data_IF_282499721285
#
_entry.id   IF_282499721285
#
_cell.length_a   1.000
_cell.length_b   1.000
_cell.length_c   1.000
_cell.angle_alpha   90.00
_cell.angle_beta   90.00
_cell.angle_gamma   90.00
#
_symmetry.space_group_name_H-M   'P 1'
#
loop_
_entity.id
_entity.type
_entity.pdbx_description
1 polymer ?
#
# COMPACT_ATOMS: atom_id res chain seq x y z
N UNK A 1 16.17 -3.61 -38.09
CA UNK A 1 15.05 -3.32 -37.03
C UNK A 1 14.61 -4.06 -36.51
N UNK A 2 13.81 -5.17 -36.62
CA UNK A 2 13.00 -6.72 -36.12
C UNK A 2 13.98 -6.72 -34.22
N UNK A 3 15.19 -6.53 -34.40
CA UNK A 3 15.63 -7.05 -32.79
C UNK A 3 15.76 -5.78 -32.24
N UNK A 4 15.77 -4.44 -32.29
CA UNK A 4 15.67 -3.61 -31.41
C UNK A 4 14.13 -3.16 -31.28
N UNK A 5 13.08 -3.54 -31.94
CA UNK A 5 11.59 -4.04 -31.74
C UNK A 5 11.36 -5.08 -30.10
N UNK A 6 11.89 -6.59 -30.92
CA UNK A 6 12.13 -7.31 -29.79
C UNK A 6 12.75 -7.23 -28.62
N UNK A 7 14.08 -6.01 -27.96
CA UNK A 7 14.47 -5.50 -26.87
C UNK A 7 13.03 -4.51 -26.69
N UNK A 8 13.00 -3.69 -27.37
CA UNK A 8 11.85 -2.83 -26.80
C UNK A 8 10.79 -3.43 -26.12
N UNK A 9 10.28 -4.81 -26.94
CA UNK A 9 8.88 -5.48 -26.10
C UNK A 9 9.12 -5.98 -25.09
N UNK A 10 10.20 -6.44 -24.77
CA UNK A 10 11.04 -7.15 -23.87
C UNK A 10 10.81 -6.61 -22.10
N UNK A 11 11.61 -5.25 -22.88
CA UNK A 11 11.65 -3.94 -21.64
C UNK A 11 9.79 -3.42 -21.25
N UNK A 12 9.45 -3.15 -22.29
CA UNK A 12 8.25 -2.95 -21.96
C UNK A 12 7.09 -4.23 -21.21
N UNK A 13 7.51 -5.58 -21.37
CA UNK A 13 6.80 -6.63 -20.95
C UNK A 13 7.55 -7.11 -19.39
N UNK A 14 8.64 -6.28 -19.34
CA UNK A 14 9.31 -6.56 -17.86
C UNK A 14 8.62 -5.40 -17.17
N UNK A 15 8.54 -3.92 -17.64
CA UNK A 15 8.20 -2.89 -16.59
C UNK A 15 6.78 -3.21 -16.56
N UNK A 16 5.65 -3.59 -17.69
CA UNK A 16 4.37 -4.49 -16.70
C UNK A 16 4.33 -4.79 -15.57
N UNK A 17 4.94 -6.17 -16.13
CA UNK A 17 4.85 -7.28 -15.24
C UNK A 17 5.45 -6.23 -13.60
N UNK A 18 6.54 -6.17 -13.53
CA UNK A 18 7.17 -5.20 -12.28
C UNK A 18 5.83 -4.34 -11.85
N UNK A 19 5.38 -3.53 -12.37
CA UNK A 19 4.21 -2.49 -12.30
C UNK A 19 3.30 -3.14 -11.95
N UNK A 20 2.37 -3.78 -12.28
CA UNK A 20 1.62 -4.69 -12.19
C UNK A 20 1.73 -5.39 -11.01
N UNK A 21 2.76 -5.79 -10.60
CA UNK A 21 2.91 -7.02 -8.96
C UNK A 21 3.09 -5.38 -8.27
N UNK A 22 3.94 -4.38 -8.51
CA UNK A 22 3.85 -3.31 -7.69
C UNK A 22 2.52 -2.87 -6.99
N UNK A 23 1.45 -2.17 -8.13
CA UNK A 23 0.25 -1.78 -7.89
C UNK A 23 -0.48 -3.14 -7.11
N UNK A 24 -0.75 -4.43 -7.52
CA UNK A 24 -1.21 -5.17 -6.43
C UNK A 24 -0.88 -5.26 -5.28
N UNK A 25 0.53 -5.08 -4.72
CA UNK A 25 0.93 -5.30 -3.19
C UNK A 25 0.38 -3.70 -2.41
N UNK A 26 0.16 -2.79 -3.62
CA UNK A 26 0.11 -0.96 -2.30
C UNK A 26 -1.77 -1.44 -2.58
N UNK A 27 -2.32 -1.91 -3.33
CA UNK A 27 -3.64 -2.12 -3.48
C UNK A 27 -4.22 -3.47 -2.25
N UNK A 28 -3.15 -4.17 -2.02
CA UNK A 28 -3.25 -5.57 -0.38
C UNK A 28 -3.04 -4.49 0.77
N UNK A 29 -1.98 -3.49 0.61
CA UNK A 29 -1.44 -2.81 2.02
C UNK A 29 -2.81 -2.05 2.04
N UNK A 30 -3.19 -0.75 1.26
CA UNK A 30 -4.27 -0.27 1.64
C UNK A 30 -5.32 -0.93 2.19
N UNK A 31 -5.87 -2.08 1.22
CA UNK A 31 -6.99 -3.07 2.05
C UNK A 31 -6.98 -3.60 3.51
N UNK A 32 -5.46 -3.79 3.67
CA UNK A 32 -5.11 -4.55 5.18
C UNK A 32 -5.40 -3.71 6.15
N UNK A 33 -4.58 -2.52 5.98
CA UNK A 33 -4.69 -1.35 7.12
C UNK A 33 -6.07 -0.76 6.97
N UNK A 34 -7.15 -0.93 6.28
CA UNK A 34 -8.79 -0.91 6.65
C UNK A 34 -9.05 -2.58 7.09
N UNK A 35 -8.71 -3.50 7.15
CA UNK A 35 -9.50 -4.20 7.68
C UNK A 35 -9.83 -4.79 9.26
N UNK A 36 -8.99 -4.53 9.77
CA UNK A 36 -8.72 -4.72 11.31
C UNK A 36 -9.54 -3.55 12.08
N UNK A 37 -9.12 -2.54 11.88
CA UNK A 37 -11.03 -1.34 12.22
C UNK A 37 -11.84 -1.78 11.85
N UNK A 38 -12.12 -1.75 10.64
CA UNK A 38 -13.91 -2.47 9.68
C UNK A 38 -13.92 -3.52 10.67
N UNK A 39 -13.58 -4.66 11.15
CA UNK A 39 -13.57 -5.80 11.68
C UNK A 39 -13.94 -5.57 13.07
N UNK A 40 -13.17 -4.49 14.15
CA UNK A 40 -13.30 -3.76 15.61
C UNK A 40 -14.51 -3.17 15.09
N UNK A 41 -14.96 -2.22 14.92
CA UNK A 41 -16.32 -1.22 14.35
C UNK A 41 -17.33 -2.45 14.07
N UNK A 42 -17.05 -3.23 13.31
CA UNK A 42 -18.32 -4.22 12.66
C UNK A 42 -18.52 -5.13 14.56
N UNK A 43 -17.65 -5.86 15.58
CA UNK A 43 -18.11 -6.03 16.17
C UNK A 43 -19.06 -5.40 17.46
N UNK A 44 -17.75 -3.90 18.03
CA UNK A 44 -18.66 -2.95 18.45
C UNK A 44 -20.05 -2.27 18.14
N UNK A 45 -20.25 -2.62 16.85
CA UNK A 45 -21.72 -2.43 16.04
C UNK A 45 -22.71 -3.52 16.97
N UNK A 46 -22.53 -4.42 16.89
CA UNK A 46 -22.80 -5.74 17.43
C UNK A 46 -23.69 -5.93 18.61
N UNK A 47 -22.57 -5.17 19.81
CA UNK A 47 -22.50 -5.09 20.87
C UNK A 47 -23.25 -4.14 21.44
N UNK A 48 -23.50 -2.92 20.44
CA UNK A 48 -24.13 -1.70 21.12
C UNK A 48 -25.22 -1.98 22.07
N UNK A 49 -25.14 -1.27 22.81
CA UNK A 49 -26.28 -1.64 24.30
C UNK A 49 -25.49 -2.14 25.45
N UNK A 50 -23.86 -2.48 25.15
CA UNK A 50 -23.34 -3.24 26.49
C UNK A 50 -22.15 -2.19 26.39
N UNK A 51 -21.91 -1.38 27.65
CA UNK A 51 -21.08 -0.14 27.93
C UNK A 51 -19.61 -0.56 27.72
N UNK A 52 -19.17 -1.64 27.79
CA UNK A 52 -17.67 -2.53 28.08
C UNK A 52 -17.36 -2.20 26.17
N UNK A 53 -16.63 -1.65 26.61
CA UNK A 53 -15.43 -1.79 24.94
C UNK A 53 -14.66 -2.91 24.61
N UNK A 54 -14.85 -3.27 23.61
CA UNK A 54 -13.46 -4.76 22.95
C UNK A 54 -12.34 -3.99 22.63
N UNK A 55 -11.36 -4.49 23.57
CA UNK A 55 -9.67 -3.52 23.43
C UNK A 55 -9.18 -3.21 24.63
N UNK A 56 -7.77 -3.36 24.41
CA UNK A 56 -7.01 -3.01 25.04
C UNK A 56 -7.39 -1.11 25.48
N UNK A 57 -6.98 -0.84 26.56
CA UNK A 57 -6.29 0.98 26.28
C UNK A 57 -5.35 1.04 25.99
N UNK A 58 -5.07 2.14 25.04
CA UNK A 58 -3.82 2.21 24.17
C UNK A 58 -3.68 3.87 24.12
N UNK A 59 -2.40 4.33 24.36
CA UNK A 59 -1.84 5.37 23.79
C UNK A 59 -1.14 5.36 22.09
N UNK A 60 -1.91 6.75 21.65
CA UNK A 60 -1.56 6.53 20.24
C UNK A 60 -0.04 6.75 19.75
N UNK A 61 0.22 6.19 19.11
CA UNK A 61 1.93 5.90 18.61
C UNK A 61 1.94 5.52 17.00
N UNK A 62 3.16 5.54 16.73
CA UNK A 62 3.36 4.62 15.32
C UNK A 62 3.17 3.18 15.48
N UNK A 63 2.94 2.66 16.36
CA UNK A 63 2.66 1.13 16.14
C UNK A 63 1.65 0.72 16.79
N UNK A 64 1.05 2.00 17.23
CA UNK A 64 -0.36 1.77 18.01
C UNK A 64 -1.22 0.62 16.93
N UNK A 65 -1.67 -0.64 17.50
CA UNK A 65 -2.65 -1.45 17.60
C UNK A 65 -3.79 -0.95 16.95
N UNK A 66 -5.30 -1.82 16.82
CA UNK A 66 -6.75 -1.37 16.65
C UNK A 66 -7.14 -0.43 17.76
N UNK A 67 -7.68 0.05 17.57
CA UNK A 67 -8.50 1.19 18.79
C UNK A 67 -9.76 1.40 18.03
N UNK A 68 -10.64 1.43 19.51
CA UNK A 68 -12.48 1.91 18.98
C UNK A 68 -12.56 2.95 19.73
N UNK A 69 -13.44 3.82 19.38
CA UNK A 69 -13.97 5.07 20.19
C UNK A 69 -15.35 5.11 19.51
N UNK A 70 -16.40 5.58 20.47
CA UNK A 70 -17.90 5.43 20.26
C UNK A 70 -18.60 7.00 20.46
N UNK A 71 -18.85 7.56 19.66
CA UNK A 71 -19.48 8.65 19.51
C UNK A 71 -21.45 8.28 19.75
N UNK A 72 -21.52 9.85 20.63
CA UNK A 72 -22.83 9.89 20.90
C UNK A 72 -23.43 10.75 19.81
N UNK A 73 -25.07 10.90 20.15
CA UNK A 73 -25.65 11.51 18.58
C UNK A 73 -25.54 12.77 18.81
N UNK A 74 -24.29 13.49 19.68
CA UNK A 74 -24.58 15.23 19.72
C UNK A 74 -22.65 15.00 19.13
N UNK A 75 -22.23 14.09 18.32
CA UNK A 75 -20.62 13.86 17.93
C UNK A 75 -19.82 13.84 19.07
N UNK A 76 -20.90 13.91 20.45
CA UNK A 76 -19.65 13.88 21.40
C UNK A 76 -18.65 12.11 21.90
N UNK A 77 -17.51 11.86 22.04
CA UNK A 77 -17.30 10.90 22.48
C UNK A 77 -17.82 10.46 23.78
N UNK A 78 -18.58 8.98 23.65
CA UNK A 78 -19.08 8.75 25.12
C UNK A 78 -17.90 7.37 25.79
N UNK A 79 -17.40 6.97 24.79
CA UNK A 79 -16.23 5.91 25.63
C UNK A 79 -15.73 5.56 24.06
N UNK A 80 -13.94 5.58 24.99
CA UNK A 80 -12.61 5.37 24.18
C UNK A 80 -12.11 4.02 24.78
N UNK A 81 -10.89 3.62 23.65
CA UNK A 81 -10.15 3.01 23.88
C UNK A 81 -8.89 3.46 24.31
N UNK A 82 -8.27 4.48 23.34
CA UNK A 82 -7.35 5.28 23.07
C UNK A 82 -7.13 6.82 23.57
N UNK A 83 -5.89 7.25 23.78
CA UNK A 83 -5.70 8.12 24.40
C UNK A 83 -4.51 9.18 23.52
N UNK A 84 -4.24 10.43 23.04
CA UNK A 84 -3.21 10.67 22.99
C UNK A 84 -2.40 12.25 23.66
N UNK A 85 -1.23 11.91 24.23
CA UNK A 85 -0.85 12.86 25.19
C UNK A 85 -1.62 12.82 26.59
N UNK A 86 -2.21 11.31 26.81
CA UNK A 86 -2.93 11.14 27.94
C UNK A 86 -4.46 11.99 27.69
N UNK A 87 -4.97 12.61 26.53
CA UNK A 87 -6.16 12.99 26.53
C UNK A 87 -7.34 12.68 25.47
N UNK A 88 -8.25 12.81 25.04
CA UNK A 88 -8.62 12.46 23.85
C UNK A 88 -8.59 12.51 22.85
N UNK A 89 -8.13 11.90 21.93
CA UNK A 89 -7.84 12.40 20.61
C UNK A 89 -9.20 13.00 19.67
N UNK A 90 -8.78 14.08 19.28
CA UNK A 90 -10.07 14.82 18.07
C UNK A 90 -9.91 14.08 16.82
N UNK A 91 -11.00 14.02 16.22
CA UNK A 91 -11.86 13.20 15.07
C UNK A 91 -11.96 14.40 14.23
N UNK A 92 -11.99 14.41 12.77
CA UNK A 92 -12.61 15.60 11.54
C UNK A 92 -13.78 15.65 11.95
N UNK A 93 -14.92 16.20 12.28
CA UNK A 93 -15.98 16.38 12.30
C UNK A 93 -16.41 15.85 11.15
N UNK A 94 -16.10 16.33 10.37
CA UNK A 94 -16.53 15.55 8.59
C UNK A 94 -16.43 13.82 8.84
N UNK A 95 -16.15 13.30 9.06
CA UNK A 95 -16.40 11.62 9.24
C UNK A 95 -17.23 11.24 9.78
N UNK A 96 -17.50 11.64 11.15
CA UNK A 96 -18.83 11.51 11.94
C UNK A 96 -20.01 11.47 11.73
N UNK A 97 -19.95 12.91 10.73
CA UNK A 97 -21.31 13.68 10.05
C UNK A 97 -21.32 12.77 8.21
N UNK A 98 -19.82 12.07 7.61
CA UNK A 98 -20.39 11.36 6.50
C UNK A 98 -20.80 9.77 7.00
N UNK A 99 -20.12 9.26 8.38
CA UNK A 99 -20.51 8.14 8.60
C UNK A 99 -22.17 8.02 8.79
N UNK A 100 -22.57 9.15 9.56
CA UNK A 100 -24.30 9.10 9.75
C UNK A 100 -24.96 9.30 8.29
N UNK A 101 -24.52 10.04 7.74
CA UNK A 101 -25.39 10.24 6.39
C UNK A 101 -25.20 9.22 5.13
N UNK A 102 -24.02 8.56 4.95
CA UNK A 102 -23.97 7.25 4.13
C UNK A 102 -23.50 6.15 4.83
N UNK A 103 -23.61 5.48 6.26
CA UNK A 103 -23.62 4.69 7.06
C UNK A 103 -21.88 4.26 7.50
N UNK A 104 -21.28 4.48 6.39
CA UNK A 104 -19.62 4.66 7.14
C UNK A 104 -19.18 5.13 5.63
N UNK A 105 -17.66 5.88 6.62
CA UNK A 105 -16.93 6.69 6.27
C UNK A 105 -14.98 5.69 6.38
N UNK A 106 -14.07 6.51 5.43
CA UNK A 106 -13.02 5.34 5.73
C UNK A 106 -12.24 6.92 5.66
N UNK A 107 -11.02 7.02 6.17
CA UNK A 107 -10.06 7.90 5.98
C UNK A 107 -9.11 7.57 6.23
N UNK A 108 -7.90 8.66 5.91
CA UNK A 108 -6.59 8.19 6.93
C UNK A 108 -6.64 9.56 7.59
N UNK A 109 -6.25 9.65 8.74
CA UNK A 109 -6.25 10.45 10.12
C UNK A 109 -5.05 10.96 10.36
N UNK A 110 -4.46 12.09 10.59
CA UNK A 110 -3.30 12.15 11.04
C UNK A 110 -2.91 13.64 12.17
N UNK A 111 -3.55 12.86 13.49
CA UNK A 111 -3.62 13.86 14.46
C UNK A 111 -2.28 15.17 15.12
N UNK A 112 -1.44 14.11 14.38
CA UNK A 112 0.07 14.27 14.49
C UNK A 112 1.02 14.41 13.40
N UNK A 113 2.27 15.34 13.36
CA UNK A 113 3.51 14.83 12.25
C UNK A 113 3.71 13.52 12.94
N UNK A 114 3.74 12.26 11.82
CA UNK A 114 4.40 11.00 11.86
C UNK A 114 3.29 10.27 12.94
N UNK A 115 1.97 10.66 12.66
CA UNK A 115 1.16 9.44 13.31
C UNK A 115 -0.07 9.72 12.04
N UNK A 116 0.00 8.44 11.43
CA UNK A 116 -0.82 8.51 10.41
C UNK A 116 -1.66 7.00 11.40
N UNK A 117 -3.34 7.29 10.69
CA UNK A 117 -3.86 6.32 11.37
C UNK A 117 -4.98 5.86 10.20
N UNK A 118 -5.23 5.11 9.86
CA UNK A 118 -6.29 4.30 9.23
C UNK A 118 -7.28 4.17 9.73
N UNK A 119 -8.08 5.08 9.73
CA UNK A 119 -9.65 4.94 10.41
C UNK A 119 -11.16 4.72 9.70
N UNK A 120 -11.77 3.85 10.16
CA UNK A 120 -13.06 3.32 10.08
C UNK A 120 -14.04 4.18 10.93
N UNK A 121 -14.98 4.62 10.42
CA UNK A 121 -16.60 5.23 11.18
C UNK A 121 -17.46 4.23 10.56
N UNK A 122 -18.08 4.13 11.66
CA UNK A 122 -19.88 3.74 11.19
C UNK A 122 -20.90 4.00 11.88
N UNK A 123 -21.86 3.85 11.22
CA UNK A 123 -23.31 4.57 12.00
C UNK A 123 -23.80 3.04 12.59
N UNK A 124 -24.23 3.28 13.78
CA UNK A 124 -25.40 2.34 14.04
C UNK A 124 -26.51 2.83 15.33
N UNK A 125 -27.49 2.68 15.29
CA UNK A 125 -28.35 2.79 16.48
C UNK A 125 -28.62 4.48 16.88
N UNK A 126 -27.88 5.29 15.87
CA UNK A 126 -28.03 6.82 16.61
C UNK A 126 -26.68 7.33 16.73
N UNK A 127 -25.92 6.46 16.80
CA UNK A 127 -24.03 6.41 17.28
C UNK A 127 -23.46 6.23 16.21
N UNK A 128 -22.16 6.86 16.32
CA UNK A 128 -21.18 6.28 15.75
C UNK A 128 -19.69 5.44 16.26
N UNK A 129 -19.77 4.66 15.79
CA UNK A 129 -18.59 3.53 16.04
C UNK A 129 -17.38 3.88 14.81
N UNK A 130 -16.02 4.50 15.81
CA UNK A 130 -15.05 4.68 15.01
C UNK A 130 -13.80 3.74 15.53
N UNK A 131 -13.42 2.89 14.59
CA UNK A 131 -11.85 2.47 14.79
C UNK A 131 -10.97 2.77 14.22
N UNK A 132 -9.52 2.74 14.74
CA UNK A 132 -8.75 3.01 13.60
C UNK A 132 -7.44 2.48 14.06
N UNK A 133 -6.42 2.25 12.95
CA UNK A 133 -5.16 1.66 13.49
C UNK A 133 -3.96 1.99 12.66
N UNK A 134 -2.75 2.41 13.28
CA UNK A 134 -1.84 2.71 12.90
C UNK A 134 -1.45 2.21 11.46
N UNK A 135 -1.03 3.30 10.03
CA UNK A 135 -0.58 2.75 9.12
C UNK A 135 0.71 2.62 8.99
N UNK A 136 2.09 3.19 9.68
CA UNK A 136 3.32 2.77 9.88
C UNK A 136 3.60 1.68 9.96
N UNK A 137 3.29 0.75 9.88
CA UNK A 137 3.85 -0.96 9.55
C UNK A 137 3.80 -1.59 7.88
N UNK A 138 2.20 -0.64 7.60
CA UNK A 138 1.99 -0.73 6.07
C UNK A 138 3.02 -0.15 5.38
N UNK A 139 3.18 1.53 5.63
CA UNK A 139 4.22 1.95 4.86
C UNK A 139 5.69 1.60 5.16
N UNK A 140 5.83 1.24 5.86
CA UNK A 140 6.98 0.06 5.98
C UNK A 140 7.18 -1.00 4.90
N UNK A 141 6.37 -1.50 5.04
CA UNK A 141 6.08 -3.17 4.47
C UNK A 141 6.03 -2.29 2.83
N UNK A 142 5.25 -1.49 2.18
CA UNK A 142 5.34 -0.98 0.95
C UNK A 142 6.82 -0.13 0.88
N UNK A 143 7.79 0.29 1.49
CA UNK A 143 8.91 0.80 1.25
C UNK A 143 9.65 -0.43 0.93
N UNK A 144 9.64 -1.52 1.74
CA UNK A 144 10.50 -2.86 1.48
C UNK A 144 10.11 -3.46 0.35
N UNK A 145 8.85 -3.84 0.11
CA UNK A 145 8.36 -4.27 -1.16
C UNK A 145 8.79 -3.31 -2.57
N UNK A 146 8.69 -2.11 -2.49
CA UNK A 146 9.19 -1.52 -3.89
C UNK A 146 10.72 -1.20 -3.86
N UNK A 147 11.54 -1.28 -2.47
CA UNK A 147 13.14 -1.80 -3.24
C UNK A 147 13.42 -3.05 -3.34
N UNK A 148 12.64 -3.85 -3.42
CA UNK A 148 12.83 -5.36 -3.72
C UNK A 148 12.33 -5.74 -5.18
N UNK A 149 10.90 -4.93 -5.43
CA UNK A 149 10.96 -4.49 -6.94
C UNK A 149 11.64 -3.78 -7.40
N UNK A 150 11.98 -3.16 -7.53
CA UNK A 150 13.09 -1.91 -8.17
C UNK A 150 14.70 -2.84 -8.19
N UNK A 151 15.12 -3.34 -7.41
CA UNK A 151 15.89 -4.46 -7.80
C UNK A 151 16.12 -5.35 -8.55
N UNK A 152 15.15 -5.98 -8.18
CA UNK A 152 14.37 -7.27 -8.79
C UNK A 152 14.39 -6.81 -10.36
N UNK A 153 13.57 -5.73 -10.77
CA UNK A 153 13.30 -4.73 -12.26
C UNK A 153 14.25 -4.30 -12.70
N UNK A 154 15.56 -3.75 -11.90
CA UNK A 154 17.08 -3.43 -12.46
C UNK A 154 18.48 -4.68 -12.77
N UNK A 155 17.72 -5.47 -11.93
CA UNK A 155 18.36 -6.75 -12.55
C UNK A 155 18.09 -7.70 -13.51
N UNK A 156 16.64 -7.37 -13.74
CA UNK A 156 16.05 -8.10 -15.07
C UNK A 156 16.47 -6.88 -16.05
N UNK A 157 16.87 -5.50 -16.25
CA UNK A 157 17.35 -4.80 -17.38
C UNK A 157 18.70 -5.08 -17.28
N UNK A 158 19.79 -5.52 -16.46
CA UNK A 158 20.98 -5.26 -16.84
C UNK A 158 21.25 -6.90 -17.54
N UNK A 159 20.54 -7.89 -17.12
CA UNK A 159 20.52 -9.07 -18.03
C UNK A 159 20.33 -9.17 -19.09
N UNK A 160 18.85 -8.16 -19.34
CA UNK A 160 18.38 -8.14 -21.06
C UNK A 160 19.22 -7.13 -21.44
N UNK A 161 19.71 -6.32 -21.17
CA UNK A 161 21.06 -5.52 -21.52
C UNK A 161 22.31 -6.49 -22.10
N UNK A 162 22.63 -6.92 -21.36
CA UNK A 162 23.72 -7.75 -21.91
C UNK A 162 23.70 -8.73 -22.89
N UNK A 163 22.61 -9.58 -22.32
CA UNK A 163 21.73 -10.70 -23.47
C UNK A 163 22.15 -9.69 -24.83
N UNK A 164 20.88 -8.55 -25.08
CA UNK A 164 21.00 -7.45 -26.35
C UNK A 164 22.87 -8.09 -27.03
N UNK A 165 23.55 -7.25 -25.88
CA UNK A 165 25.25 -6.43 -26.40
C UNK A 165 25.73 -7.67 -26.68
N UNK A 166 25.50 -9.08 -25.70
CA UNK A 166 26.17 -10.25 -26.06
C UNK A 166 25.66 -10.59 -27.50
N UNK A 167 24.51 -10.85 -27.95
CA UNK A 167 23.68 -11.24 -29.64
C UNK A 167 24.19 -9.99 -30.49
N UNK A 168 25.09 -8.99 -30.06
CA UNK A 168 25.23 -7.92 -30.96
C UNK A 168 26.79 -8.09 -31.42
N UNK A 169 27.57 -8.61 -30.38
CA UNK A 169 29.15 -8.94 -30.57
C UNK A 169 29.35 -10.10 -31.34
N UNK A 170 28.93 -11.19 -30.88
CA UNK A 170 28.97 -12.52 -31.79
C UNK A 170 28.40 -12.19 -33.33
N UNK A 171 27.19 -11.41 -34.04
CA UNK A 171 27.17 -10.92 -34.96
C UNK A 171 28.39 -10.26 -35.67
N UNK A 172 29.14 -9.51 -34.76
CA UNK A 172 29.80 -8.51 -35.31
C UNK A 172 30.91 -9.92 -35.74
N UNK A 173 31.39 -10.31 -35.21
CA UNK A 173 32.42 -11.22 -35.37
C UNK A 173 32.21 -12.42 -36.53
N UNK A 174 30.79 -12.76 -36.83
CA UNK A 174 30.65 -13.78 -38.27
C UNK A 174 30.87 -12.81 -39.11
N UNK A 175 30.13 -11.41 -39.16
CA UNK A 175 30.49 -10.52 -40.09
C UNK A 175 31.30 -10.02 -40.84
N UNK A 176 32.60 -10.22 -39.81
CA UNK A 176 34.04 -10.02 -40.32
C UNK A 176 34.40 -11.51 -40.71
N UNK A 177 34.26 -12.20 -40.05
CA UNK A 177 35.29 -13.63 -40.68
C UNK A 177 34.71 -13.62 -41.96
N UNK A 178 33.61 -13.71 -42.67
CA UNK A 178 32.91 -13.51 -43.85
C UNK A 178 33.28 -12.83 -44.81
N UNK A 179 33.83 -11.58 -44.72
CA UNK A 179 34.18 -10.44 -44.96
C UNK A 179 35.60 -11.21 -45.56
N UNK A 180 36.21 -11.42 -44.09
CA UNK A 180 38.21 -11.51 -44.67
C UNK A 180 37.92 -13.22 -45.65
N UNK A 181 37.02 -13.88 -45.67
CA UNK A 181 36.81 -15.52 -46.31
C UNK A 181 36.57 -15.01 -47.54
N UNK A 182 35.80 -13.83 -48.06
CA UNK A 182 35.35 -13.52 -49.55
C UNK A 182 36.61 -12.56 -50.08
N UNK A 183 37.57 -11.71 -49.91
CA UNK A 183 38.76 -10.94 -49.96
C UNK A 183 39.69 -12.26 -49.59
N UNK A 184 39.94 -13.69 -49.27
CA UNK A 184 40.84 -14.47 -49.70
C UNK A 184 40.54 -15.28 -51.24
N UNK A 185 39.65 -15.35 -51.19
CA UNK A 185 38.90 -15.86 -52.13
C UNK A 185 38.78 -15.63 -53.37
N UNK A 186 39.11 -14.47 -53.31
CA UNK A 186 39.02 -13.38 -54.66
C UNK A 186 40.67 -13.70 -56.01
N UNK A 187 40.63 -13.87 -56.98
CA UNK A 187 41.56 -14.30 -58.01
C UNK A 187 42.40 -12.60 -58.28
#
# INVERSE_FOLDING_TARGET
MQRIIGWLAATIIITLIFGSVYVTLQQIGRHSANAAPAAAAAVQVQQMGSETLTGPRLELTADSGVFVMVFGEDNQPSSTTVTLHGALPVLPAGVLDTARTSGSDFVTWQPEPGLRMAVVARQAAGRVVVAGQSLTPFEDSDRMSLLFLAAGWLGSMVVLAAAYAATAFTRRRQDGLQNDALKEGAP
#
